data_IF_341030232561
#
_entry.id   IF_341030232561
#
_cell.length_a   1.000
_cell.length_b   1.000
_cell.length_c   1.000
_cell.angle_alpha   90.00
_cell.angle_beta   90.00
_cell.angle_gamma   90.00
#
_symmetry.space_group_name_H-M   'P 1'
#
loop_
_entity.id
_entity.type
_entity.pdbx_description
1 polymer ?
#
# COMPACT_ATOMS: atom_id res chain seq x y z
N UNK A 1 17.30 2.48 22.81
CA UNK A 1 16.64 3.70 22.54
C UNK A 1 15.84 3.05 21.65
N UNK A 2 16.21 2.15 20.75
CA UNK A 2 15.25 1.31 19.12
C UNK A 2 14.08 0.75 19.20
N UNK A 3 14.34 -0.04 20.25
CA UNK A 3 13.09 -1.05 20.89
C UNK A 3 11.58 -0.28 20.93
N UNK A 4 11.61 0.21 21.83
CA UNK A 4 10.15 1.00 22.09
C UNK A 4 9.67 1.57 20.96
N UNK A 5 10.29 2.28 19.86
CA UNK A 5 10.12 3.01 19.01
C UNK A 5 9.49 1.32 17.49
N UNK A 6 9.64 0.57 17.90
CA UNK A 6 9.40 -0.62 16.92
C UNK A 6 7.80 -1.13 16.96
N UNK A 7 7.71 -1.14 18.48
CA UNK A 7 6.26 -1.57 18.89
C UNK A 7 5.46 -0.80 18.41
N UNK A 8 5.58 0.75 18.53
CA UNK A 8 4.32 1.49 18.52
C UNK A 8 4.16 1.79 16.54
N UNK A 9 5.29 1.69 15.83
CA UNK A 9 5.37 1.79 14.66
C UNK A 9 4.84 0.57 13.84
N UNK A 10 4.73 -0.90 14.51
CA UNK A 10 4.30 -1.65 14.22
C UNK A 10 3.08 -2.06 14.27
N UNK A 11 2.31 -1.16 15.53
CA UNK A 11 1.18 -1.14 15.77
C UNK A 11 0.22 -0.55 15.09
N UNK A 12 0.97 0.43 14.63
CA UNK A 12 0.64 1.19 12.91
C UNK A 12 0.42 0.46 11.76
N UNK A 13 1.08 -0.97 11.50
CA UNK A 13 0.82 -1.39 10.65
C UNK A 13 -0.14 -2.18 10.26
N UNK A 14 -1.33 -3.28 9.51
CA UNK A 14 -2.09 -4.06 9.12
C UNK A 14 -1.42 -5.17 9.64
N UNK A 15 -0.29 -5.71 9.51
CA UNK A 15 0.59 -7.05 9.66
C UNK A 15 0.64 -6.54 11.31
N UNK A 16 0.62 -5.60 11.70
CA UNK A 16 0.76 -5.74 13.80
C UNK A 16 2.67 -5.91 14.06
N UNK A 17 3.61 -5.78 12.86
CA UNK A 17 4.80 -6.07 13.35
C UNK A 17 5.58 -5.06 12.34
N UNK A 18 6.95 -5.15 12.58
CA UNK A 18 7.82 -4.84 11.78
C UNK A 18 8.16 -6.06 10.73
N UNK A 19 8.63 -5.14 9.34
CA UNK A 19 9.70 -6.06 8.44
C UNK A 19 10.43 -6.71 8.66
N UNK A 20 10.94 -7.82 7.94
CA UNK A 20 12.35 -8.43 8.17
C UNK A 20 12.63 -8.83 6.70
N UNK A 21 14.11 -8.44 6.41
CA UNK A 21 14.80 -9.00 5.39
C UNK A 21 13.77 -10.16 4.51
N UNK A 22 13.79 -11.40 5.59
CA UNK A 22 13.04 -12.68 5.10
C UNK A 22 11.88 -12.33 4.43
N UNK A 23 11.08 -11.45 4.62
CA UNK A 23 9.81 -11.18 4.12
C UNK A 23 9.94 -10.70 2.42
N UNK A 24 11.20 -9.57 2.39
CA UNK A 24 11.16 -9.51 1.12
C UNK A 24 12.07 -10.46 0.09
N UNK A 25 12.80 -11.44 1.08
CA UNK A 25 13.46 -12.31 0.54
C UNK A 25 12.56 -13.36 -0.08
N UNK A 26 11.66 -14.17 0.48
CA UNK A 26 10.94 -14.85 -0.09
C UNK A 26 9.91 -14.77 -1.21
N UNK A 27 9.50 -12.98 -1.58
CA UNK A 27 8.27 -12.27 -2.18
C UNK A 27 9.50 -12.71 -3.42
N UNK A 28 10.61 -12.27 -3.48
CA UNK A 28 11.61 -12.71 -4.83
C UNK A 28 11.91 -13.70 -4.89
N UNK A 29 12.17 -14.75 -4.22
CA UNK A 29 11.74 -15.95 -4.29
C UNK A 29 10.80 -16.53 -5.73
N UNK A 30 9.83 -16.15 -5.10
CA UNK A 30 8.27 -16.76 -5.34
C UNK A 30 8.22 -15.68 -6.82
N UNK A 31 8.95 -14.37 -6.77
CA UNK A 31 8.84 -13.83 -8.19
C UNK A 31 9.45 -14.47 -9.07
N UNK A 32 11.06 -15.19 -8.99
CA UNK A 32 11.95 -15.74 -9.52
C UNK A 32 11.58 -17.23 -10.14
N UNK A 33 10.56 -17.61 -9.19
CA UNK A 33 10.14 -18.84 -9.64
C UNK A 33 9.00 -18.98 -10.75
N UNK A 34 8.92 -20.36 -11.20
CA UNK A 34 7.76 -20.58 -12.42
C UNK A 34 6.47 -20.58 -12.15
N UNK A 35 6.02 -20.52 -11.10
CA UNK A 35 4.71 -19.61 -10.73
C UNK A 35 4.14 -18.24 -11.39
N UNK A 36 5.72 -17.52 -11.29
CA UNK A 36 5.28 -15.98 -11.59
C UNK A 36 5.72 -16.08 -13.46
N UNK A 37 5.37 -17.08 -14.18
CA UNK A 37 6.21 -17.33 -15.47
C UNK A 37 5.82 -15.93 -16.64
N UNK A 38 4.19 -15.28 -16.08
CA UNK A 38 3.57 -14.78 -16.76
C UNK A 38 3.68 -13.62 -16.46
N UNK A 39 4.23 -13.28 -15.40
CA UNK A 39 4.09 -12.00 -14.50
C UNK A 39 5.38 -10.83 -15.01
N UNK A 40 5.13 -9.56 -15.72
CA UNK A 40 6.07 -8.68 -16.07
C UNK A 40 5.47 -7.74 -16.55
N UNK A 41 6.70 -6.73 -16.05
CA UNK A 41 6.46 -5.04 -15.70
C UNK A 41 5.71 -4.54 -14.56
N UNK A 42 5.51 -5.45 -13.47
CA UNK A 42 4.59 -5.26 -12.93
C UNK A 42 5.10 -5.04 -11.27
N UNK A 43 4.74 -3.86 -10.59
CA UNK A 43 5.05 -3.78 -9.19
C UNK A 43 4.74 -4.49 -8.63
N UNK A 44 5.76 -5.68 -7.60
CA UNK A 44 4.77 -6.66 -6.28
C UNK A 44 5.04 -5.75 -4.83
N UNK A 45 4.12 -4.98 -4.32
CA UNK A 45 4.00 -4.08 -3.13
C UNK A 45 4.32 -5.35 -1.81
N UNK A 46 5.20 -5.34 -1.12
CA UNK A 46 5.45 -6.01 -0.04
C UNK A 46 5.87 -4.95 1.05
N UNK A 47 4.86 -4.15 1.77
CA UNK A 47 5.28 -3.19 2.71
C UNK A 47 4.48 -3.32 3.93
N UNK A 48 4.14 -4.78 4.41
CA UNK A 48 3.41 -4.99 5.77
C UNK A 48 1.95 -4.35 5.52
N UNK A 49 1.37 -4.00 4.41
CA UNK A 49 -0.28 -3.23 4.19
C UNK A 49 -0.22 -1.73 4.81
N UNK A 50 1.37 -1.31 4.91
CA UNK A 50 0.95 0.19 5.08
C UNK A 50 0.50 1.11 3.79
N UNK A 51 0.48 1.11 2.83
CA UNK A 51 -0.64 1.69 2.02
C UNK A 51 -1.67 1.22 1.81
N UNK A 52 -2.54 0.16 2.11
CA UNK A 52 -3.85 -0.42 2.71
C UNK A 52 -4.57 0.39 3.53
N UNK A 53 -3.87 1.21 4.58
CA UNK A 53 -4.95 2.14 5.27
C UNK A 53 -5.71 2.57 4.29
N UNK A 54 -7.09 2.03 4.61
CA UNK A 54 -8.09 2.38 3.92
C UNK A 54 -7.88 4.13 4.09
N UNK A 55 -8.65 5.42 2.99
CA UNK A 55 -9.17 6.38 3.90
C UNK A 55 -10.05 6.64 4.64
N UNK A 56 -9.75 6.52 5.65
CA UNK A 56 -10.75 7.05 7.10
C UNK A 56 -10.86 8.37 6.89
N UNK A 57 -10.21 9.02 6.42
CA UNK A 57 -10.85 10.31 5.99
C UNK A 57 -12.22 10.04 4.78
N UNK A 58 -13.09 9.89 5.17
CA UNK A 58 -14.41 9.87 4.15
C UNK A 58 -14.34 11.13 3.53
N UNK A 59 -13.58 10.95 1.75
CA UNK A 59 -14.03 12.43 0.85
C UNK A 59 -13.51 11.70 -0.37
N UNK A 60 -12.83 10.57 -1.03
CA UNK A 60 -12.33 10.02 -2.28
C UNK A 60 -13.68 10.21 -3.20
N UNK A 61 -14.67 9.95 -2.97
CA UNK A 61 -15.79 10.20 -3.57
C UNK A 61 -16.37 11.20 -3.96
N UNK A 62 -16.34 12.02 -3.03
CA UNK A 62 -16.55 13.45 -3.03
C UNK A 62 -16.43 14.42 -4.33
N UNK A 63 -14.59 14.01 -4.29
CA UNK A 63 -14.10 14.87 -5.63
C UNK A 63 -14.21 14.73 -6.56
N UNK A 64 -14.44 13.33 -6.74
CA UNK A 64 -15.35 12.68 -8.58
C UNK A 64 -16.11 14.12 -8.74
N UNK A 65 -17.22 13.25 -7.61
CA UNK A 65 -18.26 14.23 -8.09
C UNK A 65 -18.71 15.74 -8.42
N UNK A 66 -17.96 16.25 -7.52
CA UNK A 66 -17.71 17.60 -7.49
C UNK A 66 -17.13 18.38 -8.95
N UNK A 67 -16.49 17.64 -9.82
CA UNK A 67 -15.82 17.34 -10.72
C UNK A 67 -16.38 17.60 -11.71
N UNK A 68 -17.31 16.45 -12.08
CA UNK A 68 -18.41 16.12 -13.15
C UNK A 68 -19.63 17.25 -13.19
N UNK A 69 -19.48 17.74 -11.49
CA UNK A 69 -21.06 18.91 -11.71
C UNK A 69 -20.27 20.18 -12.20
N UNK A 70 -19.02 20.54 -12.71
CA UNK A 70 -18.44 21.82 -12.74
C UNK A 70 -18.89 22.22 -14.10
N UNK A 71 -19.53 22.71 -14.31
CA UNK A 71 -19.68 23.07 -15.97
C UNK A 71 -19.15 25.11 -15.84
N UNK A 72 -18.35 25.01 -16.79
CA UNK A 72 -17.54 25.98 -16.94
C UNK A 72 -18.14 27.34 -17.25
N UNK A 73 -17.99 28.20 -16.51
CA UNK A 73 -19.36 30.04 -16.85
C UNK A 73 -18.67 30.26 -18.31
N UNK A 74 -19.58 30.53 -19.04
CA UNK A 74 -19.35 30.88 -20.87
C UNK A 74 -19.18 32.27 -19.94
N UNK A 75 -17.74 32.86 -21.46
CA UNK A 75 -18.18 33.96 -21.36
C UNK A 75 -18.82 34.81 -22.49
#
# INVERSE_FOLDING_TARGET
MWEHGEDELAAGLPLGRIGHPADIARAVVWLASDAAEWITGADLLVDGGTRVRTAYSADGYAVQERLRSYAPPHS
#
